data_IF_036190879500
#
_entry.id   IF_036190879500
#
_cell.length_a   1.000
_cell.length_b   1.000
_cell.length_c   1.000
_cell.angle_alpha   90.00
_cell.angle_beta   90.00
_cell.angle_gamma   90.00
#
_symmetry.space_group_name_H-M   'P 1'
#
loop_
_entity.id
_entity.type
_entity.pdbx_description
1 polymer ?
#
# COMPACT_ATOMS: atom_id res chain seq x y z
N UNK A 1 -8.23 -10.47 -13.77
CA UNK A 1 -6.96 -9.49 -13.91
C UNK A 1 -6.55 -8.80 -14.49
N UNK A 2 -5.87 -7.95 -14.75
CA UNK A 2 -6.30 -6.81 -15.78
C UNK A 2 -4.32 -7.32 -16.38
N UNK A 3 -4.19 -7.22 -17.52
CA UNK A 3 -2.43 -7.71 -18.29
C UNK A 3 -1.32 -7.37 -17.68
N UNK A 4 -1.16 -6.13 -16.96
CA UNK A 4 -0.45 -5.23 -16.40
C UNK A 4 -0.25 -5.83 -14.91
N UNK A 5 -1.10 -6.21 -14.04
CA UNK A 5 -0.93 -7.04 -13.05
C UNK A 5 -0.14 -8.06 -12.96
N UNK A 6 -0.18 -9.37 -14.57
CA UNK A 6 -0.11 -10.17 -14.49
C UNK A 6 1.84 -10.14 -15.29
N UNK A 7 1.88 -8.90 -15.66
CA UNK A 7 3.48 -8.37 -16.09
C UNK A 7 4.57 -8.24 -14.61
N UNK A 8 3.59 -7.36 -14.36
CA UNK A 8 4.24 -7.23 -13.05
C UNK A 8 4.16 -8.05 -11.54
N UNK A 9 3.69 -9.27 -11.63
CA UNK A 9 3.85 -10.76 -10.80
C UNK A 9 4.81 -11.04 -11.35
N UNK A 10 4.95 -11.42 -12.74
CA UNK A 10 6.22 -12.18 -13.47
C UNK A 10 7.25 -11.49 -12.89
N UNK A 11 7.82 -10.27 -13.28
CA UNK A 11 9.06 -9.47 -13.20
C UNK A 11 9.19 -9.51 -12.05
N UNK A 12 8.51 -9.45 -11.01
CA UNK A 12 9.26 -9.69 -9.68
C UNK A 12 9.17 -11.07 -8.99
N UNK A 13 8.64 -11.94 -9.69
CA UNK A 13 8.85 -13.58 -9.24
C UNK A 13 10.31 -13.98 -9.61
N UNK A 14 10.14 -13.49 -11.20
CA UNK A 14 11.99 -14.04 -11.72
C UNK A 14 12.60 -13.29 -10.37
N UNK A 15 12.76 -12.09 -10.39
CA UNK A 15 13.90 -11.32 -9.72
C UNK A 15 14.33 -12.43 -8.38
N UNK A 16 12.62 -13.07 -7.38
CA UNK A 16 13.41 -13.77 -6.52
C UNK A 16 13.66 -15.25 -6.50
N UNK A 17 13.16 -15.63 -7.99
CA UNK A 17 14.12 -16.83 -8.96
C UNK A 17 15.59 -16.86 -9.35
N UNK A 18 15.73 -15.66 -9.40
CA UNK A 18 17.37 -14.97 -9.70
C UNK A 18 18.21 -15.25 -9.02
N UNK A 19 17.30 -15.07 -7.58
CA UNK A 19 18.37 -14.96 -6.21
C UNK A 19 18.73 -16.38 -5.91
N UNK A 20 17.82 -17.42 -6.25
CA UNK A 20 18.02 -18.74 -6.36
C UNK A 20 18.79 -19.53 -6.87
N UNK A 21 18.69 -19.20 -8.35
CA UNK A 21 19.21 -19.76 -9.77
C UNK A 21 20.88 -18.96 -9.74
N UNK A 22 21.63 -18.12 -8.68
CA UNK A 22 23.07 -17.36 -9.25
C UNK A 22 24.09 -18.29 -9.02
N UNK A 23 24.54 -18.47 -10.10
CA UNK A 23 26.16 -19.81 -9.56
C UNK A 23 27.36 -18.52 -9.11
N UNK A 24 27.33 -19.27 -7.69
CA UNK A 24 28.51 -19.30 -6.93
C UNK A 24 29.67 -17.58 -6.97
N UNK A 25 30.44 -17.57 -6.32
CA UNK A 25 31.27 -16.76 -6.34
C UNK A 25 31.33 -16.20 -4.45
N UNK A 26 33.27 -16.01 -3.79
CA UNK A 26 33.40 -15.50 -2.32
C UNK A 26 33.56 -13.69 -2.72
N UNK A 27 32.80 -13.61 -1.62
CA UNK A 27 32.74 -12.35 -1.21
C UNK A 27 33.65 -12.04 0.36
N UNK A 28 33.91 -10.89 0.50
CA UNK A 28 34.86 -10.74 1.51
C UNK A 28 34.08 -10.61 3.09
N UNK A 29 32.31 -10.39 2.60
CA UNK A 29 31.34 -10.46 3.52
C UNK A 29 30.95 -12.11 4.73
N UNK A 30 32.51 -12.72 4.49
CA UNK A 30 31.88 -14.30 5.19
C UNK A 30 32.56 -14.26 6.44
N UNK A 31 33.88 -13.89 6.53
CA UNK A 31 34.61 -13.28 7.64
C UNK A 31 34.12 -12.95 8.88
N UNK A 32 33.41 -12.04 8.91
CA UNK A 32 32.47 -11.22 10.15
C UNK A 32 31.76 -12.33 11.13
N UNK A 33 31.27 -13.73 10.75
CA UNK A 33 30.37 -14.46 10.71
C UNK A 33 30.53 -15.36 12.15
N UNK A 34 31.74 -14.68 13.46
CA UNK A 34 31.92 -15.33 14.23
C UNK A 34 31.19 -14.62 15.87
N UNK A 35 30.50 -13.51 15.31
CA UNK A 35 29.38 -12.29 16.48
C UNK A 35 28.25 -12.42 15.82
N UNK A 36 27.29 -11.74 16.59
CA UNK A 36 26.16 -10.95 16.49
C UNK A 36 26.45 -9.84 15.24
N UNK A 37 25.40 -9.43 14.04
CA UNK A 37 25.35 -8.84 13.08
C UNK A 37 24.48 -8.03 13.11
N UNK A 38 24.63 -6.87 13.41
CA UNK A 38 23.33 -5.98 13.53
C UNK A 38 23.20 -4.87 11.87
N UNK A 39 21.94 -5.14 11.55
CA UNK A 39 21.86 -4.15 10.53
C UNK A 39 20.29 -3.03 10.66
N UNK A 40 20.31 -1.81 10.07
CA UNK A 40 19.66 -1.03 9.83
C UNK A 40 19.45 -0.15 8.39
N UNK A 41 18.11 -0.42 7.87
CA UNK A 41 18.09 0.13 6.55
C UNK A 41 16.71 1.34 6.85
N UNK A 42 17.14 1.94 5.92
CA UNK A 42 16.32 3.39 6.26
C UNK A 42 15.90 3.57 4.42
N UNK A 43 14.62 3.22 4.05
CA UNK A 43 14.32 3.37 2.27
C UNK A 43 13.13 4.59 2.30
N UNK A 44 13.15 5.80 1.62
CA UNK A 44 12.05 6.94 0.55
C UNK A 44 11.52 6.06 0.03
N UNK A 45 10.22 5.70 0.19
CA UNK A 45 9.97 5.40 -1.13
C UNK A 45 9.20 6.19 -1.65
N UNK A 46 8.90 6.33 -3.25
CA UNK A 46 7.69 6.80 -4.47
C UNK A 46 6.49 5.74 -5.00
N UNK A 47 5.31 5.45 -3.67
CA UNK A 47 4.65 4.81 -4.26
C UNK A 47 3.54 5.03 -4.54
N UNK A 48 2.97 4.02 -5.93
CA UNK A 48 1.54 4.29 -6.53
C UNK A 48 0.45 3.41 -5.88
N UNK A 49 -0.17 4.00 -5.74
CA UNK A 49 -1.78 3.22 -5.18
C UNK A 49 -2.53 2.80 -6.84
N UNK A 50 -3.05 1.76 -6.89
CA UNK A 50 -4.37 1.64 -7.87
C UNK A 50 -5.39 1.77 -6.86
N UNK A 51 -6.49 2.91 -8.04
CA UNK A 51 -7.78 2.43 -7.31
C UNK A 51 -8.91 1.54 -7.33
N UNK A 52 -9.16 0.57 -6.57
CA UNK A 52 -9.90 -0.60 -6.99
C UNK A 52 -11.27 -0.23 -5.94
N UNK A 53 -11.72 0.61 -5.80
CA UNK A 53 -13.12 1.10 -5.77
C UNK A 53 -13.92 0.49 -6.42
N UNK A 54 -15.28 -0.04 -6.25
CA UNK A 54 -16.09 -0.55 -7.38
C UNK A 54 -16.55 0.60 -8.09
N UNK A 55 -16.96 0.73 -9.32
CA UNK A 55 -17.45 1.53 -10.38
C UNK A 55 -18.48 2.61 -9.76
N UNK A 56 -18.88 3.48 -8.99
CA UNK A 56 -19.75 4.07 -8.59
C UNK A 56 -20.37 5.50 -9.27
N UNK A 57 -21.16 5.46 -9.73
CA UNK A 57 -21.45 7.13 -10.16
C UNK A 57 -21.74 8.15 -9.19
N UNK A 58 -20.40 8.96 -8.58
CA UNK A 58 -20.79 10.12 -7.74
C UNK A 58 -21.51 11.33 -7.82
N UNK A 59 -21.48 11.61 -9.23
CA UNK A 59 -22.20 13.02 -9.59
C UNK A 59 -22.39 12.57 -10.73
N UNK A 60 -23.75 12.96 -11.04
CA UNK A 60 -24.43 12.64 -12.36
C UNK A 60 -24.44 14.27 -13.23
N UNK A 61 -25.06 14.30 -14.50
CA UNK A 61 -25.58 15.09 -15.15
C UNK A 61 -26.83 15.40 -15.38
N UNK A 62 -27.80 15.59 -14.77
CA UNK A 62 -29.33 15.98 -14.68
C UNK A 62 -30.08 15.90 -15.79
N UNK A 63 -29.58 16.85 -17.04
CA UNK A 63 -30.01 16.84 -17.91
C UNK A 63 -30.26 15.54 -19.17
N UNK A 64 -28.42 14.82 -19.05
CA UNK A 64 -28.34 13.50 -19.70
C UNK A 64 -28.53 11.85 -18.71
N UNK A 65 -28.86 12.41 -17.43
CA UNK A 65 -28.35 11.28 -16.28
C UNK A 65 -26.99 10.13 -16.69
N UNK A 66 -25.91 10.89 -17.93
CA UNK A 66 -24.92 10.81 -17.38
C UNK A 66 -23.60 10.42 -16.12
N UNK A 67 -22.85 9.79 -15.92
CA UNK A 67 -22.07 10.30 -15.12
C UNK A 67 -20.93 10.84 -15.43
N UNK A 68 -21.01 12.42 -14.53
CA UNK A 68 -20.00 13.34 -14.07
C UNK A 68 -18.55 13.11 -14.07
N UNK A 69 -18.66 12.61 -12.60
CA UNK A 69 -17.41 12.14 -11.43
C UNK A 69 -18.25 10.51 -11.22
N UNK A 70 -17.10 9.75 -11.70
CA UNK A 70 -16.64 8.09 -10.84
C UNK A 70 -16.19 8.02 -10.20
N UNK A 71 -16.37 6.94 -9.00
CA UNK A 71 -15.15 6.58 -8.34
C UNK A 71 -14.18 6.56 -8.77
N UNK A 72 -13.78 5.40 -10.30
CA UNK A 72 -12.51 5.89 -11.06
C UNK A 72 -11.92 6.82 -11.84
N UNK A 73 -12.44 8.07 -11.97
CA UNK A 73 -12.04 9.09 -11.74
C UNK A 73 -11.08 9.54 -10.88
N UNK A 74 -10.97 9.23 -9.91
CA UNK A 74 -10.18 9.47 -9.01
C UNK A 74 -9.29 8.10 -8.77
N UNK A 75 -7.80 9.36 -9.40
CA UNK A 75 -6.78 8.31 -9.71
C UNK A 75 -5.72 8.91 -8.89
N UNK A 76 -4.81 8.45 -7.75
CA UNK A 76 -3.72 8.68 -7.15
C UNK A 76 -2.80 8.63 -7.86
N UNK A 77 -1.85 10.38 -7.74
CA UNK A 77 -0.73 10.32 -8.48
C UNK A 77 0.73 9.45 -7.38
N UNK A 78 1.64 9.46 -7.55
CA UNK A 78 2.87 8.66 -6.92
C UNK A 78 3.15 9.57 -5.40
N UNK A 79 2.98 8.94 -4.21
CA UNK A 79 3.05 9.33 -3.02
C UNK A 79 4.05 8.68 -2.54
N UNK A 80 5.10 9.70 -1.91
CA UNK A 80 6.25 9.71 -0.69
C UNK A 80 5.38 8.48 0.87
N UNK A 81 6.34 7.92 1.32
CA UNK A 81 6.66 7.32 1.95
C UNK A 81 7.95 6.76 2.60
N UNK A 82 8.20 5.90 3.54
CA UNK A 82 9.36 5.81 4.29
C UNK A 82 8.91 4.23 4.78
N UNK A 83 10.53 3.09 4.75
CA UNK A 83 10.33 2.45 4.88
C UNK A 83 11.75 2.30 5.82
N UNK A 84 11.96 1.85 7.12
CA UNK A 84 12.97 1.43 8.25
C UNK A 84 13.00 -0.08 8.51
N UNK A 85 13.84 -0.61 8.74
CA UNK A 85 14.00 -2.17 9.17
C UNK A 85 15.21 -2.04 10.01
N UNK A 86 15.02 -2.57 11.27
CA UNK A 86 16.00 -3.11 12.48
C UNK A 86 15.88 -4.20 12.81
N UNK A 87 17.34 -5.12 12.37
CA UNK A 87 17.12 -6.34 12.55
C UNK A 87 18.53 -6.68 13.22
N UNK A 88 18.71 -7.97 13.45
CA UNK A 88 20.14 -8.84 14.18
C UNK A 88 20.26 -10.04 13.85
N UNK A 89 21.23 -10.82 13.36
CA UNK A 89 21.36 -12.09 13.38
C UNK A 89 22.78 -12.54 14.18
N UNK A 90 22.14 -13.83 14.65
CA UNK A 90 23.02 -14.55 15.84
C UNK A 90 24.35 -15.62 14.84
N UNK A 91 25.57 -15.74 15.35
CA UNK A 91 26.36 -16.67 15.12
C UNK A 91 25.66 -17.89 14.38
N UNK A 92 24.39 -18.69 15.15
CA UNK A 92 23.34 -19.56 14.79
C UNK A 92 22.80 -19.69 13.83
N UNK A 93 22.82 -18.54 13.24
CA UNK A 93 21.43 -17.98 11.98
C UNK A 93 20.25 -17.91 12.69
N UNK A 94 19.81 -17.60 14.12
CA UNK A 94 18.97 -16.86 14.53
C UNK A 94 18.56 -15.83 14.68
N UNK A 95 17.96 -14.91 14.54
CA UNK A 95 18.05 -13.48 14.66
C UNK A 95 16.00 -13.02 14.51
N UNK A 96 16.55 -11.63 14.79
CA UNK A 96 14.93 -11.24 14.92
C UNK A 96 15.43 -9.79 13.82
N UNK A 97 13.72 -9.17 13.37
CA UNK A 97 13.88 -8.21 13.00
C UNK A 97 12.18 -7.37 13.27
N UNK A 98 12.82 -6.11 13.53
CA UNK A 98 11.40 -4.88 13.41
C UNK A 98 11.11 -4.21 12.37
N UNK A 99 10.49 -3.83 11.72
CA UNK A 99 9.97 -3.08 10.46
C UNK A 99 9.16 -2.49 10.20
N UNK A 100 8.57 -1.30 9.73
CA UNK A 100 8.02 0.03 9.66
C UNK A 100 8.03 0.20 8.11
N UNK A 101 6.82 0.63 7.92
CA UNK A 101 6.46 1.13 6.16
C UNK A 101 5.23 2.11 6.47
N UNK A 102 5.37 3.29 6.30
CA UNK A 102 4.43 4.43 6.08
C UNK A 102 4.40 5.13 4.67
N UNK A 103 3.05 5.16 3.84
CA UNK A 103 3.00 5.82 3.09
C UNK A 103 1.60 6.85 3.35
N UNK A 104 2.33 8.19 3.02
CA UNK A 104 1.33 9.36 3.23
C UNK A 104 1.08 10.52 2.05
N UNK A 105 0.18 11.32 1.68
CA UNK A 105 -0.58 12.07 1.17
C UNK A 105 -0.59 11.33 -0.13
N UNK A 106 -1.51 10.32 -0.17
CA UNK A 106 -2.27 9.66 -1.25
C UNK A 106 -3.22 10.34 -0.94
N UNK A 107 -3.56 11.62 -2.33
CA UNK A 107 -4.80 12.38 -2.55
C UNK A 107 -5.05 12.47 -4.17
N UNK A 108 -5.87 12.01 -4.54
CA UNK A 108 -6.92 12.09 -5.57
C UNK A 108 -7.86 13.02 -5.73
N UNK A 109 -8.03 13.67 -6.84
CA UNK A 109 -9.40 14.64 -7.16
C UNK A 109 -10.11 14.54 -8.35
N UNK A 110 -11.27 14.43 -8.50
CA UNK A 110 -11.46 14.72 -9.90
C UNK A 110 -12.82 15.95 -9.50
N UNK A 111 -12.79 16.93 -10.74
CA UNK A 111 -13.94 18.06 -10.81
C UNK A 111 -14.96 17.89 -12.26
N UNK A 112 -15.89 18.00 -12.02
CA UNK A 112 -17.13 18.62 -12.90
C UNK A 112 -17.43 19.94 -12.97
N UNK A 113 -17.56 20.52 -14.19
CA UNK A 113 -18.56 21.97 -14.18
C UNK A 113 -19.23 21.76 -15.18
N UNK A 114 -20.58 22.67 -15.03
CA UNK A 114 -21.80 22.09 -15.79
C UNK A 114 -22.74 23.59 -15.64
N UNK A 115 -23.97 23.36 -16.56
CA UNK A 115 -25.22 24.79 -16.17
C UNK A 115 -25.68 24.77 -15.29
N UNK A 116 -25.57 24.46 -14.12
CA UNK A 116 -26.54 24.18 -12.84
C UNK A 116 -26.97 22.78 -12.99
N UNK A 117 -26.78 21.80 -13.63
CA UNK A 117 -26.98 20.47 -14.18
C UNK A 117 -26.48 19.33 -12.91
N UNK A 118 -25.67 19.69 -12.30
CA UNK A 118 -25.20 18.79 -11.78
C UNK A 118 -25.89 17.98 -10.37
N UNK A 119 -25.79 17.04 -9.94
CA UNK A 119 -26.15 16.11 -8.92
C UNK A 119 -25.42 15.40 -8.21
N UNK A 120 -25.65 15.17 -7.30
CA UNK A 120 -25.26 13.43 -6.86
C UNK A 120 -26.42 12.48 -6.66
N UNK A 121 -25.55 11.48 -7.43
CA UNK A 121 -26.24 10.30 -7.05
C UNK A 121 -27.31 9.78 -6.56
N UNK A 122 -28.23 9.85 -7.37
CA UNK A 122 -29.48 9.05 -7.03
C UNK A 122 -30.08 7.81 -6.33
N UNK A 123 -30.53 7.60 -5.07
CA UNK A 123 -32.13 8.18 -5.36
C UNK A 123 -31.77 10.02 -4.20
N UNK A 124 -30.67 9.97 -3.69
CA UNK A 124 -30.13 10.79 -2.90
C UNK A 124 -30.23 12.70 -3.39
N UNK A 125 -30.61 12.73 -4.64
CA UNK A 125 -30.54 13.97 -5.27
C UNK A 125 -32.25 14.44 -5.33
N UNK A 126 -33.04 13.56 -5.11
CA UNK A 126 -34.21 14.02 -5.10
C UNK A 126 -35.33 14.20 -4.00
N UNK A 127 -34.04 14.23 -2.68
CA UNK A 127 -34.51 14.77 -1.53
C UNK A 127 -33.38 15.75 -0.43
N UNK A 128 -32.17 16.25 -1.44
CA UNK A 128 -31.18 17.04 -0.83
C UNK A 128 -31.32 17.96 -1.96
N UNK A 129 -31.90 19.46 -1.84
CA UNK A 129 -32.16 20.65 -2.94
C UNK A 129 -30.54 21.10 -3.12
N UNK A 130 -29.98 21.50 -2.09
CA UNK A 130 -28.62 21.78 -2.32
C UNK A 130 -27.11 21.45 -3.07
N UNK A 131 -27.58 20.03 -3.37
CA UNK A 131 -27.21 18.73 -3.87
C UNK A 131 -27.66 18.52 -5.31
N UNK A 132 -28.25 19.56 -5.67
CA UNK A 132 -28.88 19.26 -7.46
C UNK A 132 -28.98 20.69 -7.57
N UNK A 133 -28.31 20.59 -9.28
CA UNK A 133 -28.54 22.01 -9.69
C UNK A 133 -27.22 22.71 -9.33
N UNK A 134 -26.20 22.06 -9.04
CA UNK A 134 -24.76 22.95 -9.19
C UNK A 134 -24.13 22.65 -10.26
N UNK A 135 -23.76 24.40 -10.87
CA UNK A 135 -22.51 24.61 -11.60
C UNK A 135 -21.42 23.92 -11.29
N UNK A 136 -20.63 23.77 -10.61
CA UNK A 136 -19.16 22.51 -10.02
C UNK A 136 -19.58 21.57 -9.17
N UNK A 137 -19.30 20.46 -9.69
CA UNK A 137 -19.05 19.42 -8.32
C UNK A 137 -17.39 19.11 -8.15
N UNK A 138 -17.01 18.82 -7.46
CA UNK A 138 -15.66 18.00 -6.76
C UNK A 138 -15.98 16.85 -6.02
N UNK A 139 -15.42 15.57 -6.44
CA UNK A 139 -14.85 14.31 -5.29
C UNK A 139 -13.60 14.57 -5.17
N UNK A 140 -13.40 14.16 -3.88
CA UNK A 140 -12.02 14.10 -3.24
C UNK A 140 -11.10 13.14 -2.38
N UNK A 141 -10.92 12.17 -2.35
CA UNK A 141 -9.97 11.08 -2.24
C UNK A 141 -9.02 10.80 -1.64
N UNK A 142 -8.88 10.33 -0.09
CA UNK A 142 -7.33 10.74 0.74
C UNK A 142 -6.92 9.57 1.29
N UNK A 143 -5.75 8.83 1.04
CA UNK A 143 -5.72 7.73 1.94
C UNK A 143 -4.00 7.73 2.78
N UNK A 144 -4.24 7.33 3.97
CA UNK A 144 -2.39 6.97 4.63
C UNK A 144 -2.67 5.68 5.13
N UNK A 145 -1.84 4.86 4.56
CA UNK A 145 -0.83 3.89 5.25
C UNK A 145 0.25 3.65 5.95
N UNK A 146 -0.06 3.05 6.96
CA UNK A 146 0.89 2.35 7.74
C UNK A 146 1.00 0.99 8.28
N UNK A 147 2.11 0.58 8.23
CA UNK A 147 2.29 -0.76 8.83
C UNK A 147 3.59 -1.13 9.97
N UNK A 148 3.44 -1.98 10.65
CA UNK A 148 4.62 -2.37 11.15
C UNK A 148 4.59 -4.08 11.41
N UNK A 149 5.58 -4.33 11.44
CA UNK A 149 6.31 -5.93 11.58
C UNK A 149 7.23 -6.57 12.65
N UNK A 150 7.40 -7.30 13.65
CA UNK A 150 8.58 -8.43 14.11
C UNK A 150 8.06 -9.70 13.57
N UNK A 151 9.59 -9.85 13.52
CA UNK A 151 9.82 -11.40 12.94
C UNK A 151 11.05 -11.90 13.38
N UNK A 152 11.28 -12.90 13.37
CA UNK A 152 12.49 -14.21 13.85
C UNK A 152 12.89 -14.17 12.88
N UNK A 153 13.93 -14.28 12.61
CA UNK A 153 14.78 -15.09 11.63
C UNK A 153 14.93 -15.84 11.83
N UNK A 154 15.59 -17.31 10.53
CA UNK A 154 16.61 -18.01 10.71
C UNK A 154 17.19 -18.11 9.35
N UNK A 155 18.40 -18.30 9.38
CA UNK A 155 19.49 -17.41 8.20
C UNK A 155 20.06 -19.13 7.99
N UNK A 156 19.79 -19.49 6.64
CA UNK A 156 20.84 -20.10 5.70
C UNK A 156 21.64 -19.08 4.67
N UNK A 157 22.85 -19.83 4.94
CA UNK A 157 24.32 -19.82 4.74
C UNK A 157 24.80 -20.18 3.53
N UNK A 158 24.63 -20.55 2.16
CA UNK A 158 25.21 -21.07 0.89
C UNK A 158 26.42 -20.59 0.39
N UNK A 159 27.52 -20.74 1.02
CA UNK A 159 28.85 -20.36 0.36
C UNK A 159 29.73 -21.41 -0.78
N UNK A 160 30.03 -21.26 -1.81
CA UNK A 160 30.34 -22.04 -3.02
C UNK A 160 31.70 -22.06 -2.71
N UNK A 161 32.10 -22.84 -2.69
CA UNK A 161 33.92 -23.11 -2.78
C UNK A 161 34.27 -22.64 -4.10
N UNK A 162 35.02 -21.81 -4.29
CA UNK A 162 36.00 -21.88 -5.95
C UNK A 162 36.66 -23.15 -6.29
N UNK A 163 36.16 -23.86 -8.01
CA UNK A 163 37.07 -24.98 -8.19
C UNK A 163 37.74 -24.51 -8.79
N UNK A 164 39.60 -25.11 -8.02
CA UNK A 164 40.67 -25.25 -8.58
C UNK A 164 40.64 -25.40 -9.88
N UNK A 165 40.73 -24.24 -11.14
CA UNK A 165 40.50 -24.39 -12.88
C UNK A 165 41.75 -23.47 -12.70
N UNK A 166 42.32 -24.11 -13.52
CA UNK A 166 44.08 -23.25 -13.55
C UNK A 166 43.80 -22.69 -14.74
N UNK A 167 42.89 -21.67 -15.16
CA UNK A 167 42.23 -20.43 -15.83
C UNK A 167 41.91 -19.45 -15.01
N UNK A 168 42.95 -18.15 -15.05
CA UNK A 168 42.92 -16.67 -14.41
C UNK A 168 41.64 -16.11 -14.73
N UNK A 169 40.57 -17.29 -14.96
CA UNK A 169 39.45 -16.19 -15.10
C UNK A 169 38.70 -16.45 -13.38
N UNK A 170 39.32 -16.16 -12.47
CA UNK A 170 38.77 -15.78 -11.09
C UNK A 170 37.06 -15.48 -10.76
N UNK A 171 36.63 -16.68 -11.13
CA UNK A 171 34.67 -16.64 -10.40
C UNK A 171 34.91 -15.54 -9.08
N UNK A 172 34.51 -14.59 -9.18
CA UNK A 172 34.24 -13.66 -8.02
C UNK A 172 33.12 -14.69 -7.17
N UNK A 173 33.49 -14.78 -5.65
CA UNK A 173 32.42 -15.22 -4.93
C UNK A 173 31.56 -14.80 -4.54
N UNK A 174 29.95 -15.37 -4.67
CA UNK A 174 29.16 -15.09 -4.75
C UNK A 174 28.52 -15.86 -3.56
N UNK A 175 27.96 -15.29 -2.16
CA UNK A 175 27.48 -15.65 -1.40
C UNK A 175 25.72 -15.42 -0.93
N UNK A 176 25.02 -16.32 -1.11
CA UNK A 176 23.98 -16.40 -1.38
C UNK A 176 23.38 -17.06 0.34
N UNK A 177 22.73 -15.80 1.10
CA UNK A 177 22.32 -15.71 2.04
C UNK A 177 20.24 -16.03 2.05
N UNK A 178 20.07 -16.86 2.62
CA UNK A 178 18.49 -16.98 2.63
C UNK A 178 17.86 -17.07 4.02
N UNK A 179 16.81 -15.81 4.56
CA UNK A 179 16.21 -15.83 5.80
C UNK A 179 14.83 -16.45 5.49
N UNK A 180 14.85 -17.42 6.46
CA UNK A 180 13.31 -17.48 6.36
C UNK A 180 12.43 -16.91 7.79
N UNK A 181 11.31 -15.87 7.51
CA UNK A 181 10.58 -15.24 8.30
C UNK A 181 9.72 -15.71 8.73
N UNK A 182 9.18 -15.82 10.31
CA UNK A 182 8.18 -15.84 10.87
C UNK A 182 7.64 -14.98 11.89
N UNK A 183 6.34 -14.32 12.08
CA UNK A 183 6.32 -13.09 12.68
C UNK A 183 4.96 -12.77 13.31
N UNK A 184 5.44 -11.46 13.05
CA UNK A 184 3.54 -10.94 13.43
C UNK A 184 3.25 -9.36 12.69
N UNK A 185 2.15 -8.78 11.89
CA UNK A 185 2.57 -8.25 11.37
C UNK A 185 0.73 -7.30 11.42
N UNK A 186 1.06 -5.83 11.61
CA UNK A 186 -0.39 -5.10 11.29
C UNK A 186 -0.25 -4.28 10.59
N UNK A 187 -1.12 -3.88 9.34
CA UNK A 187 -1.72 -2.74 8.93
C UNK A 187 -2.38 -1.71 9.11
N UNK A 188 -2.00 -0.30 9.12
CA UNK A 188 -3.62 0.61 9.35
C UNK A 188 -3.69 1.04 7.89
N UNK A 189 -4.81 1.41 7.50
CA UNK A 189 -5.52 1.77 6.21
C UNK A 189 -6.52 2.94 6.85
N UNK A 190 -6.41 4.41 6.83
CA UNK A 190 -6.90 5.55 6.63
C UNK A 190 -7.55 5.99 5.84
N UNK A 191 -8.34 6.28 5.70
CA UNK A 191 -8.95 7.11 4.49
C UNK A 191 -10.94 7.88 4.55
N UNK A 192 -10.24 8.62 3.40
CA UNK A 192 -11.65 9.81 3.05
C UNK A 192 -12.18 10.02 1.91
N UNK A 193 -13.14 9.96 2.03
CA UNK A 193 -13.64 10.53 0.44
C UNK A 193 -14.94 11.14 0.70
N UNK A 194 -14.81 12.65 -0.09
CA UNK A 194 -15.98 13.47 0.23
C UNK A 194 -16.08 14.36 -0.98
N UNK A 195 -17.60 14.55 -1.21
CA UNK A 195 -18.24 15.02 -2.40
C UNK A 195 -18.73 16.62 -2.03
N UNK A 196 -18.25 17.89 -3.08
CA UNK A 196 -18.54 18.87 -2.67
C UNK A 196 -19.17 19.33 -3.87
N UNK A 197 -19.96 20.79 -3.70
CA UNK A 197 -21.09 21.21 -4.96
C UNK A 197 -21.29 22.97 -4.48
N UNK A 198 -21.16 23.07 -5.89
CA UNK A 198 -21.19 24.57 -5.55
C UNK A 198 -22.67 25.16 -6.97
N UNK A 199 -22.98 26.11 -6.34
CA UNK A 199 -23.83 27.12 -7.25
C UNK A 199 -23.06 28.53 -7.76
N UNK A 200 -22.82 28.77 -9.06
CA UNK A 200 -22.82 30.14 -9.05
C UNK A 200 -21.29 30.40 -9.19
N UNK A 201 -21.57 31.66 -8.37
CA UNK A 201 -20.23 31.92 -7.71
C UNK A 201 -19.97 31.34 -6.02
N UNK A 202 -21.01 30.68 -5.55
CA UNK A 202 -20.86 30.53 -4.05
C UNK A 202 -19.44 29.15 -4.16
N UNK A 203 -18.41 29.01 -2.86
CA UNK A 203 -17.98 28.54 -3.02
C UNK A 203 -18.44 26.97 -2.80
N UNK A 204 -17.42 25.79 -2.98
CA UNK A 204 -17.95 24.51 -3.26
C UNK A 204 -18.07 24.30 -2.05
N UNK A 205 -18.79 23.91 -1.00
CA UNK A 205 -19.33 23.43 0.27
C UNK A 205 -19.87 21.81 0.35
N UNK A 206 -19.05 21.15 1.23
CA UNK A 206 -18.81 19.83 1.51
C UNK A 206 -20.14 19.11 2.12
N UNK A 207 -20.66 18.18 0.65
CA UNK A 207 -21.85 17.54 0.97
C UNK A 207 -22.71 16.43 1.36
N UNK A 208 -20.87 15.63 1.22
CA UNK A 208 -21.27 14.34 1.63
C UNK A 208 -19.67 13.77 1.92
N UNK A 209 -19.48 13.60 2.87
CA UNK A 209 -18.31 12.93 3.48
C UNK A 209 -18.22 11.89 4.25
N UNK A 210 -17.27 10.65 3.80
CA UNK A 210 -17.29 9.32 4.42
C UNK A 210 -15.79 8.90 4.52
N UNK A 211 -15.47 8.47 5.80
CA UNK A 211 -14.01 7.72 6.31
C UNK A 211 -14.55 6.15 6.26
N UNK A 212 -13.38 5.55 6.63
CA UNK A 212 -13.47 4.22 6.58
C UNK A 212 -11.89 4.11 7.35
N UNK A 213 -12.06 3.26 8.12
CA UNK A 213 -10.30 2.99 8.64
C UNK A 213 -10.59 1.14 9.18
N UNK A 214 -9.42 0.54 8.24
CA UNK A 214 -8.97 -0.84 8.11
C UNK A 214 -7.69 -0.65 9.33
N UNK A 215 -7.98 -1.97 10.30
CA UNK A 215 -7.01 -2.16 11.08
C UNK A 215 -6.31 -4.13 10.69
N UNK A 216 -5.42 -4.12 10.29
CA UNK A 216 -5.28 -5.51 9.93
C UNK A 216 -4.43 -6.32 11.06
N UNK A 217 -4.21 -7.33 11.41
CA UNK A 217 -3.86 -7.64 12.42
C UNK A 217 -3.31 -9.64 12.39
N UNK A 218 -2.53 -9.64 11.73
CA UNK A 218 -1.77 -11.15 11.49
C UNK A 218 -0.44 -11.82 11.96
N UNK A 219 -0.46 -13.15 11.87
CA UNK A 219 0.60 -13.97 11.58
C UNK A 219 1.19 -13.61 10.53
N UNK A 220 2.66 -13.59 10.55
CA UNK A 220 3.31 -13.71 8.87
C UNK A 220 4.50 -14.87 8.59
N UNK A 221 4.68 -14.82 7.24
CA UNK A 221 6.01 -15.95 7.48
C UNK A 221 5.98 -15.27 6.13
N UNK A 222 7.28 -15.57 5.84
CA UNK A 222 8.01 -15.39 4.70
C UNK A 222 9.53 -15.73 4.14
N UNK A 223 10.46 -15.31 2.88
CA UNK A 223 11.39 -15.66 2.85
C UNK A 223 12.20 -14.37 2.08
N UNK A 224 13.85 -14.23 2.72
CA UNK A 224 14.48 -12.85 1.93
C UNK A 224 15.97 -13.52 1.81
N UNK A 225 16.17 -13.38 0.35
CA UNK A 225 16.71 -14.05 -0.24
C UNK A 225 17.90 -12.81 -0.27
N UNK A 226 19.44 -12.60 0.01
CA UNK A 226 20.39 -11.86 -0.31
C UNK A 226 21.66 -12.36 -1.65
N UNK A 227 21.80 -12.21 -2.41
CA UNK A 227 23.27 -12.95 -3.31
C UNK A 227 23.87 -11.30 -3.23
N UNK A 228 25.23 -11.52 -2.92
CA UNK A 228 26.03 -10.39 -2.87
C UNK A 228 27.71 -11.11 -3.89
N UNK A 229 28.25 -9.89 -4.57
CA UNK A 229 29.33 -10.02 -5.45
C UNK A 229 30.45 -8.68 -5.27
N UNK A 230 31.21 -9.11 -4.68
CA UNK A 230 31.90 -7.55 -4.48
C UNK A 230 31.28 -6.57 -3.80
N UNK A 231 31.19 -5.63 -4.40
CA UNK A 231 30.06 -4.56 -3.66
C UNK A 231 28.89 -4.17 -4.14
N UNK A 232 28.73 -5.30 -5.06
CA UNK A 232 26.93 -5.32 -5.28
C UNK A 232 26.88 -6.33 -4.69
N UNK A 233 24.73 -6.40 -4.09
CA UNK A 233 24.04 -7.29 -3.31
C UNK A 233 22.72 -7.05 -3.90
N UNK A 234 21.90 -8.31 -4.54
CA UNK A 234 20.95 -8.39 -5.20
C UNK A 234 20.17 -8.99 -4.13
N UNK A 235 19.13 -8.25 -3.18
CA UNK A 235 17.77 -8.71 -2.32
C UNK A 235 16.55 -8.94 -3.06
N UNK A 236 15.82 -9.86 -2.28
CA UNK A 236 14.55 -10.36 -2.60
C UNK A 236 13.66 -10.46 -1.68
N UNK A 237 12.38 -10.64 -1.87
CA UNK A 237 11.49 -10.73 -0.35
C UNK A 237 10.27 -11.34 -1.03
N UNK A 238 9.47 -12.24 -0.38
CA UNK A 238 8.11 -12.48 -0.35
C UNK A 238 7.42 -12.84 1.11
N UNK A 239 6.70 -11.78 1.77
CA UNK A 239 6.01 -12.35 2.99
C UNK A 239 4.81 -12.17 2.56
N UNK A 240 3.92 -13.51 3.53
CA UNK A 240 2.38 -13.54 4.20
C UNK A 240 1.98 -13.24 5.29
N UNK A 241 0.99 -12.37 5.28
CA UNK A 241 0.08 -12.77 6.38
C UNK A 241 -1.02 -12.67 5.90
N UNK A 242 -1.43 -13.87 7.40
CA UNK A 242 -3.29 -13.83 7.35
C UNK A 242 -3.53 -13.08 9.10
N UNK A 243 -4.56 -12.56 8.31
CA UNK A 243 -4.76 -11.54 9.37
C UNK A 243 -6.46 -11.65 9.74
N UNK A 244 -7.02 -11.10 10.79
CA UNK A 244 -7.98 -10.61 10.86
C UNK A 244 -8.21 -9.11 10.65
N UNK A 245 -9.21 -8.53 10.13
CA UNK A 245 -9.65 -7.00 9.85
C UNK A 245 -10.91 -6.58 10.48
N UNK A 246 -10.49 -5.25 11.66
CA UNK A 246 -11.24 -4.61 12.32
C UNK A 246 -11.43 -3.15 11.68
N UNK A 247 -12.40 -3.45 10.86
CA UNK A 247 -13.15 -2.35 10.11
C UNK A 247 -14.14 -1.02 10.44
N UNK A 248 -13.77 -0.35 10.10
CA UNK A 248 -14.80 0.78 10.61
C UNK A 248 -15.12 2.34 9.30
N UNK A 249 -16.46 2.44 9.84
CA UNK A 249 -16.61 3.48 8.82
C UNK A 249 -17.45 4.65 9.17
N UNK A 250 -17.27 5.83 8.82
CA UNK A 250 -18.17 7.02 9.70
C UNK A 250 -18.79 7.65 8.05
N UNK A 251 -20.31 8.38 8.17
CA UNK A 251 -20.49 9.62 7.20
C UNK A 251 -20.99 10.47 8.42
N UNK A 252 -20.24 11.50 7.37
CA UNK A 252 -20.60 13.12 8.30
C UNK A 252 -22.89 13.09 7.82
N UNK A 253 -22.88 13.74 8.71
CA UNK A 253 -24.49 14.46 8.69
C UNK A 253 -24.30 15.41 7.45
N UNK A 254 -25.68 14.85 6.31
CA UNK A 254 -25.86 15.38 5.32
C UNK A 254 -26.89 16.40 5.74
N UNK A 255 -26.22 17.78 5.69
CA UNK A 255 -27.27 19.04 5.60
C UNK A 255 -27.47 19.79 4.05
N UNK A 256 -28.74 20.18 4.34
CA UNK A 256 -29.28 20.97 3.02
C UNK A 256 -28.28 22.26 3.38
N UNK A 257 -28.20 22.76 2.77
CA UNK A 257 -27.15 24.04 2.67
C UNK A 257 -28.46 25.24 2.53
N UNK A 258 -29.41 25.16 1.56
CA UNK A 258 -30.50 26.07 1.47
C UNK A 258 -31.13 25.85 2.74
N UNK A 259 -31.91 25.07 3.64
CA UNK A 259 -33.11 24.70 4.29
C UNK A 259 -31.76 24.92 5.65
N UNK A 260 -30.96 24.54 5.71
CA UNK A 260 -30.25 24.41 7.10
C UNK A 260 -30.59 22.98 7.95
N UNK A 261 -31.25 22.27 7.39
CA UNK A 261 -31.88 20.83 7.95
C UNK A 261 -31.35 19.96 8.02
N UNK A 262 -31.09 19.17 9.08
CA UNK A 262 -30.45 17.50 8.77
C UNK A 262 -31.18 16.70 8.00
N UNK A 263 -30.65 16.47 6.66
CA UNK A 263 -31.27 15.31 6.03
C UNK A 263 -31.43 13.95 6.86
N UNK A 264 -29.73 13.43 7.06
CA UNK A 264 -29.28 12.93 7.65
C UNK A 264 -28.40 12.78 8.67
N UNK A 265 -28.75 12.30 10.03
CA UNK A 265 -27.58 13.17 10.77
C UNK A 265 -26.32 11.92 10.49
N UNK A 266 -25.31 12.25 11.13
CA UNK A 266 -24.19 11.65 11.22
C UNK A 266 -24.24 9.89 11.76
N UNK A 267 -23.45 8.83 10.65
CA UNK A 267 -23.75 7.63 10.93
C UNK A 267 -22.12 6.90 11.09
N UNK A 268 -22.27 5.74 11.54
CA UNK A 268 -20.96 4.99 11.30
C UNK A 268 -21.27 3.35 11.85
N UNK A 269 -20.63 2.76 11.19
CA UNK A 269 -20.29 0.96 11.78
C UNK A 269 -19.67 0.20 11.46
N UNK A 270 -19.23 -0.75 11.92
CA UNK A 270 -17.98 -1.61 12.39
C UNK A 270 -18.54 -2.75 12.16
N UNK A 271 -17.02 -3.39 11.60
CA UNK A 271 -17.31 -5.26 11.21
C UNK A 271 -15.82 -5.38 11.37
N UNK A 272 -16.13 -6.79 12.11
CA UNK A 272 -14.56 -8.18 11.71
C UNK A 272 -14.81 -8.74 10.72
N UNK A 273 -13.15 -8.77 9.46
CA UNK A 273 -13.28 -10.19 8.54
C UNK A 273 -12.00 -10.51 8.11
N UNK A 274 -12.07 -11.69 7.88
CA UNK A 274 -10.92 -12.30 7.92
C UNK A 274 -10.19 -11.38 6.57
N UNK A 275 -8.67 -11.00 6.17
CA UNK A 275 -7.98 -10.11 5.64
C UNK A 275 -6.34 -10.85 5.45
N UNK A 276 -5.58 -10.50 4.66
CA UNK A 276 -4.27 -10.54 4.43
C UNK A 276 -3.46 -9.40 3.76
N UNK A 277 -2.12 -9.95 4.49
CA UNK A 277 -1.06 -8.78 3.63
C UNK A 277 -0.21 -9.14 3.23
N UNK A 278 -0.31 -8.91 1.88
CA UNK A 278 1.29 -9.81 1.05
C UNK A 278 2.56 -8.25 0.53
N UNK A 279 3.52 -8.85 1.03
CA UNK A 279 4.38 -7.66 0.41
C UNK A 279 5.79 -8.51 -0.21
N UNK A 280 5.84 -7.92 -1.59
CA UNK A 280 6.81 -8.68 -2.37
C UNK A 280 8.09 -7.54 -2.81
N UNK A 281 9.45 -7.82 -3.09
CA UNK A 281 9.61 -6.90 -3.36
C UNK A 281 11.35 -7.18 -3.56
N UNK A 282 11.96 -6.75 -4.32
CA UNK A 282 13.67 -6.57 -4.69
C UNK A 282 14.45 -5.45 -4.46
N UNK A 283 15.73 -5.20 -4.15
CA UNK A 283 16.64 -4.22 -3.74
C UNK A 283 17.77 -4.82 -4.39
N UNK A 284 18.39 -3.62 -5.19
CA UNK A 284 19.99 -3.51 -5.36
C UNK A 284 20.72 -3.01 -4.56
N UNK A 285 21.63 -3.23 -3.48
CA UNK A 285 22.63 -3.06 -2.79
C UNK A 285 24.08 -2.40 -2.85
N UNK A 286 24.78 -1.28 -3.21
CA UNK A 286 25.76 -1.03 -3.53
C UNK A 286 26.71 -0.76 -2.59
N UNK A 287 27.54 -0.85 -1.75
CA UNK A 287 28.61 -1.23 -0.92
C UNK A 287 29.60 0.12 -1.34
N UNK A 288 29.37 1.12 -0.22
CA UNK A 288 29.94 2.28 0.00
C UNK A 288 31.23 2.34 0.89
N UNK A 289 31.21 1.69 2.00
CA UNK A 289 31.64 1.29 2.69
C UNK A 289 31.41 0.14 3.77
N UNK A 290 32.61 -0.12 4.51
CA UNK A 290 32.47 -1.30 5.62
C UNK A 290 31.80 -1.62 6.32
N UNK A 291 30.88 -0.05 6.29
CA UNK A 291 29.74 0.00 6.97
C UNK A 291 27.85 -0.20 6.55
N UNK A 292 28.68 1.19 5.07
CA UNK A 292 27.25 1.72 4.67
C UNK A 292 26.95 0.93 3.12
N UNK A 293 26.00 0.73 3.04
CA UNK A 293 25.22 0.61 1.48
C UNK A 293 24.25 1.40 1.02
N UNK A 294 24.22 1.98 -0.38
CA UNK A 294 23.34 2.55 -1.09
C UNK A 294 22.02 1.40 -1.54
N UNK A 295 21.34 1.66 -1.34
CA UNK A 295 19.81 0.77 -1.82
C UNK A 295 18.98 1.70 -2.87
N UNK A 296 18.83 0.74 -4.07
CA UNK A 296 17.56 0.99 -4.98
C UNK A 296 17.00 -0.35 -4.83
N UNK A 297 15.58 -0.17 -5.02
CA UNK A 297 14.42 -0.94 -4.88
C UNK A 297 13.27 -0.94 -5.52
N UNK A 298 12.37 -1.29 -5.22
CA UNK A 298 10.74 -1.67 -6.25
C UNK A 298 10.07 -2.88 -5.03
N UNK A 299 9.41 -1.77 -4.39
CA UNK A 299 8.35 -3.16 -3.57
C UNK A 299 6.65 -3.35 -4.06
N UNK A 300 5.87 -3.91 -3.84
CA UNK A 300 4.78 -3.88 -3.97
C UNK A 300 3.79 -4.89 -2.72
N UNK A 301 3.00 -3.79 -2.24
CA UNK A 301 2.30 -4.40 -1.24
C UNK A 301 0.65 -4.34 -1.45
N UNK A 302 -0.04 -5.95 -1.28
CA UNK A 302 -1.64 -6.05 -1.47
C UNK A 302 -2.07 -6.13 0.04
N UNK A 303 -3.25 -5.60 0.67
CA UNK A 303 -4.19 -5.31 1.27
C UNK A 303 -5.27 -5.95 1.25
N UNK A 304 -5.88 -7.26 1.59
CA UNK A 304 -7.53 -7.62 1.54
C UNK A 304 -8.26 -7.75 2.33
N UNK A 305 -9.14 -7.89 2.62
CA UNK A 305 -10.58 -7.62 3.90
C UNK A 305 -10.23 -6.03 4.01
N UNK A 306 -10.28 -5.06 3.15
CA UNK A 306 -10.30 -3.73 3.63
C UNK A 306 -11.48 -2.94 2.68
N UNK A 307 -11.72 -1.80 3.84
CA UNK A 307 -12.97 -0.84 3.39
C UNK A 307 -12.66 0.57 2.96
N UNK A 308 -12.58 0.45 2.00
CA UNK A 308 -12.48 1.72 0.98
C UNK A 308 -13.46 2.44 1.19
N UNK A 309 -13.04 4.06 1.61
CA UNK A 309 -13.96 5.13 1.01
C UNK A 309 -15.11 5.38 0.03
N UNK A 310 -14.64 5.27 -1.17
CA UNK A 310 -15.63 5.62 -2.37
C UNK A 310 -16.43 4.56 -2.05
N UNK A 311 -16.23 3.37 -1.66
CA UNK A 311 -17.37 2.23 -1.50
C UNK A 311 -18.56 2.20 -0.55
N UNK A 312 -18.14 3.18 0.53
CA UNK A 312 -18.96 3.32 2.07
C UNK A 312 -19.64 4.25 1.32
N UNK A 313 -19.84 5.34 0.11
CA UNK A 313 -20.95 5.90 -0.12
C UNK A 313 -22.24 5.62 -0.31
N UNK A 314 -23.62 5.72 0.59
CA UNK A 314 -24.76 4.79 0.17
C UNK A 314 -25.58 6.66 -0.26
N UNK A 315 -26.71 6.46 -1.34
CA UNK A 315 -26.64 7.14 -1.84
C UNK A 315 -28.50 6.70 -1.81
N UNK A 316 -28.59 5.65 -0.88
CA UNK A 316 -30.47 5.37 -0.67
C UNK A 316 -31.01 6.47 0.23
N UNK A 317 -31.81 6.34 0.34
CA UNK A 317 -33.14 7.09 0.66
C UNK A 317 -33.79 6.22 2.51
N UNK A 318 -33.60 5.28 2.31
CA UNK A 318 -33.60 4.24 3.65
C UNK A 318 -33.25 4.80 5.00
N UNK A 319 -34.24 4.32 5.74
CA UNK A 319 -33.79 4.92 7.52
C UNK A 319 -32.49 4.03 7.82
N UNK A 320 -31.82 2.72 7.02
CA UNK A 320 -30.65 2.42 7.34
C UNK A 320 -29.74 2.82 6.59
N UNK A 321 -29.80 3.56 5.74
CA UNK A 321 -28.61 4.03 4.22
C UNK A 321 -27.69 4.73 5.62
N UNK A 322 -26.36 4.04 5.06
CA UNK A 322 -24.60 4.54 5.67
C UNK A 322 -24.74 3.63 6.86
N UNK A 323 -25.44 2.63 7.26
CA UNK A 323 -25.59 2.12 8.63
C UNK A 323 -24.55 0.32 8.30
N UNK A 324 -24.31 0.49 6.87
CA UNK A 324 -23.87 -1.24 6.12
C UNK A 324 -22.18 -0.59 6.13
N UNK A 325 -21.50 -1.31 6.06
CA UNK A 325 -20.11 -1.40 5.68
C UNK A 325 -19.35 -2.61 4.19
N UNK A 326 -19.07 -2.28 3.38
CA UNK A 326 -18.20 -3.07 2.29
C UNK A 326 -16.85 -3.43 2.68
N UNK A 327 -17.26 -4.31 2.74
CA UNK A 327 -15.89 -5.03 3.87
C UNK A 327 -14.65 -6.14 3.01
N UNK A 328 -15.08 -6.37 1.51
CA UNK A 328 -14.05 -7.25 1.12
C UNK A 328 -13.40 -6.75 -0.37
N UNK A 329 -12.80 -5.64 -0.08
CA UNK A 329 -11.73 -4.74 -1.27
C UNK A 329 -10.37 -5.26 -0.91
N UNK A 330 -9.94 -4.84 -1.92
CA UNK A 330 -8.44 -5.23 -2.42
C UNK A 330 -8.13 -3.73 -2.58
N UNK A 331 -6.65 -3.62 -1.53
CA UNK A 331 -5.74 -2.54 -2.00
C UNK A 331 -4.41 -2.81 -2.71
N UNK A 332 -3.94 -2.19 -4.01
CA UNK A 332 -2.87 -2.57 -4.24
C UNK A 332 -1.68 -1.36 -4.45
N UNK A 333 -0.50 -1.11 -3.59
CA UNK A 333 0.47 -0.45 -4.04
C UNK A 333 1.67 -1.18 -4.48
N UNK A 334 2.62 -0.21 -5.68
CA UNK A 334 3.67 -0.39 -5.69
C UNK A 334 4.55 0.62 -6.03
N UNK A 335 5.78 0.22 -5.59
CA UNK A 335 6.80 1.62 -6.34
C UNK A 335 8.11 1.27 -6.06
N UNK A 336 8.83 2.70 -6.38
CA UNK A 336 10.24 2.39 -6.39
C UNK A 336 11.09 3.02 -5.17
N UNK A 337 12.29 2.87 -4.42
CA UNK A 337 12.92 3.13 -3.09
C UNK A 337 14.31 3.74 -3.35
N UNK A 338 15.07 4.08 -2.47
CA UNK A 338 15.94 4.84 -2.83
C UNK A 338 16.30 4.82 -1.34
N UNK A 339 17.43 4.68 -0.83
CA UNK A 339 17.57 4.17 1.14
C UNK A 339 19.06 4.03 0.82
N UNK A 340 19.51 3.53 2.31
CA UNK A 340 20.66 3.01 2.74
C UNK A 340 20.72 2.27 3.87
N UNK A 341 21.45 1.18 3.92
CA UNK A 341 22.10 0.44 4.84
C UNK A 341 22.85 0.60 5.34
N UNK A 342 22.98 -0.04 7.08
CA UNK A 342 24.30 0.02 7.89
C UNK A 342 24.28 -1.20 8.15
N UNK A 343 25.36 -1.93 8.11
CA UNK A 343 25.51 -3.21 8.36
C UNK A 343 26.83 -3.29 9.62
N UNK A 344 27.20 -3.61 10.56
CA UNK A 344 27.94 -3.93 11.62
C UNK A 344 28.02 -4.76 12.90
#
# INVERSE_FOLDING_TARGET
MPATLRVRLVVAMAAVVACIACPAARADWVERGRGWETYAVFDVLFMQRDNTSNDVPLVLDGDTLGTAIGSHDLQFPTAPGIRALYGQHGPDGAGWEFGYLGVYGMFADAAAAGSGNLEIAPPLSSEVASLVGASAARATYGSVLNSAEANLLFTERHCRRPRPSGYEFDSVPCVLTVDWLAGFRWAGLDEQAALAFGTGAVSLIDGYTVRSSSNLFGGQIGVRGRAAWRDVALEGWAKAALAGSVLSQSQDAIVDAVTGDVYRSARGSRTDTPGGIFDLGATLAWRLSDTWSLRVGYTNLWLTGVALAPDQFDFSTDTTAGTTLDANQTLWLGGGSLGLEARW
#
